data_IF_899028446611
#
_entry.id   IF_899028446611
#
_cell.length_a   1.000
_cell.length_b   1.000
_cell.length_c   1.000
_cell.angle_alpha   90.00
_cell.angle_beta   90.00
_cell.angle_gamma   90.00
#
_symmetry.space_group_name_H-M   'P 1'
#
loop_
_entity.id
_entity.type
_entity.pdbx_description
1 polymer ?
#
# COMPACT_ATOMS: atom_id res chain seq x y z
N UNK A 1 -9.39 -5.96 -8.53
CA UNK A 1 -8.59 -4.58 -7.38
C UNK A 1 -7.78 -4.98 -6.82
N UNK A 2 -7.94 -6.55 -6.20
CA UNK A 2 -6.81 -7.53 -5.58
C UNK A 2 -5.68 -7.19 -6.45
N UNK A 3 -5.56 -7.37 -7.75
CA UNK A 3 -4.14 -7.51 -8.73
C UNK A 3 -3.71 -6.03 -8.97
N UNK A 4 -4.23 -5.11 -8.76
CA UNK A 4 -3.46 -3.60 -8.60
C UNK A 4 -3.09 -3.48 -7.60
N UNK A 5 -3.67 -3.44 -6.02
CA UNK A 5 -3.47 -3.13 -4.96
C UNK A 5 -2.12 -4.30 -4.36
N UNK A 6 -2.21 -6.00 -5.09
CA UNK A 6 -1.32 -6.52 -4.68
C UNK A 6 0.19 -5.97 -5.45
N UNK A 7 0.08 -5.57 -6.51
CA UNK A 7 1.56 -4.86 -7.09
C UNK A 7 1.54 -3.56 -6.99
N UNK A 8 0.72 -2.90 -6.30
CA UNK A 8 1.72 -1.47 -5.72
C UNK A 8 1.95 -1.85 -4.45
N UNK A 9 1.40 -2.85 -3.45
CA UNK A 9 2.05 -2.82 -2.55
C UNK A 9 3.46 -4.05 -2.43
N UNK A 10 3.74 -4.51 -3.67
CA UNK A 10 5.18 -5.52 -4.15
C UNK A 10 5.93 -4.15 -4.13
N UNK A 11 5.40 -3.18 -5.28
CA UNK A 11 6.38 -2.12 -5.76
C UNK A 11 7.04 -1.30 -4.27
N UNK A 12 5.75 -0.54 -3.18
CA UNK A 12 6.25 0.03 -1.80
C UNK A 12 7.39 -0.70 -1.21
N UNK A 13 7.13 -2.11 -1.25
CA UNK A 13 8.15 -2.69 -0.30
C UNK A 13 9.50 -3.35 -1.16
N UNK A 14 9.23 -3.49 -2.07
CA UNK A 14 11.00 -3.29 -2.98
C UNK A 14 11.60 -2.21 -3.65
N UNK A 15 10.98 -1.19 -2.82
CA UNK A 15 11.33 -0.03 -3.55
C UNK A 15 12.43 0.82 -2.17
N UNK A 16 13.46 0.76 -2.35
CA UNK A 16 14.53 1.50 -1.25
C UNK A 16 14.53 3.23 -1.73
N UNK A 17 13.96 3.95 -2.16
CA UNK A 17 13.77 5.24 -2.67
C UNK A 17 12.45 5.85 -2.57
N UNK A 18 12.38 6.92 -3.30
CA UNK A 18 11.17 7.75 -3.83
C UNK A 18 10.00 6.83 -4.61
N UNK A 19 8.90 6.23 -4.01
CA UNK A 19 8.21 5.54 -4.82
C UNK A 19 6.67 6.78 -5.30
N UNK A 20 7.03 6.46 -6.67
CA UNK A 20 5.26 7.47 -7.40
C UNK A 20 4.51 6.69 -8.30
N UNK A 21 3.44 6.82 -8.52
CA UNK A 21 2.18 6.21 -9.31
C UNK A 21 2.96 6.11 -10.43
N UNK A 22 3.25 7.39 -11.06
CA UNK A 22 4.01 7.64 -12.18
C UNK A 22 5.45 6.80 -12.36
N UNK A 23 6.42 6.77 -11.31
CA UNK A 23 7.44 5.56 -12.19
C UNK A 23 6.72 4.32 -11.75
N UNK A 24 5.95 3.88 -10.94
CA UNK A 24 5.22 2.55 -10.86
C UNK A 24 4.47 2.48 -12.72
N UNK A 25 3.75 3.35 -12.92
CA UNK A 25 3.32 3.30 -14.46
C UNK A 25 4.68 3.02 -15.57
N UNK A 26 5.66 3.66 -15.46
CA UNK A 26 6.63 3.61 -16.55
C UNK A 26 7.14 1.96 -16.16
N UNK A 27 7.90 1.96 -15.05
CA UNK A 27 8.32 0.98 -14.79
C UNK A 27 7.56 -0.60 -15.67
N UNK A 28 6.22 -0.63 -15.27
CA UNK A 28 4.95 -1.31 -16.02
C UNK A 28 5.05 -1.30 -17.49
N UNK A 29 5.76 -0.39 -17.82
CA UNK A 29 5.50 0.00 -19.69
C UNK A 29 4.37 0.14 -19.83
N UNK A 30 3.60 1.57 -18.68
CA UNK A 30 2.39 1.89 -19.09
C UNK A 30 1.10 0.95 -19.24
N UNK A 31 1.32 -0.42 -18.71
CA UNK A 31 -0.10 -1.10 -18.93
C UNK A 31 -0.56 -0.85 -17.74
N UNK A 32 -0.34 -0.18 -17.05
CA UNK A 32 -1.26 0.36 -15.64
C UNK A 32 -1.39 2.17 -15.74
N UNK A 33 -1.91 2.72 -16.03
CA UNK A 33 -2.34 3.92 -15.67
C UNK A 33 -1.80 4.75 -14.30
N UNK A 34 -0.95 5.49 -14.42
CA UNK A 34 -1.16 6.02 -12.95
C UNK A 34 -1.73 6.66 -12.29
N UNK A 35 -2.62 7.08 -13.13
CA UNK A 35 -4.18 8.15 -13.11
C UNK A 35 -5.29 6.92 -12.41
N UNK A 36 -4.90 5.35 -13.01
CA UNK A 36 -6.11 4.83 -12.28
C UNK A 36 -5.16 3.87 -10.66
N UNK A 37 -4.46 3.67 -10.66
CA UNK A 37 -3.44 4.28 -9.31
C UNK A 37 -3.57 5.18 -8.32
N UNK A 38 -3.54 6.14 -8.94
CA UNK A 38 -4.40 7.65 -8.02
C UNK A 38 -5.60 7.40 -7.70
N UNK A 39 -6.46 6.96 -8.69
CA UNK A 39 -8.02 7.18 -8.36
C UNK A 39 -8.18 5.85 -7.63
N UNK A 40 -7.18 4.85 -7.74
CA UNK A 40 -7.59 3.67 -6.32
C UNK A 40 -7.43 4.04 -5.49
N UNK A 41 -6.13 4.59 -4.81
CA UNK A 41 -5.84 5.18 -4.07
C UNK A 41 -6.51 6.22 -2.96
N UNK A 42 -7.26 7.26 -3.56
CA UNK A 42 -8.14 8.51 -3.63
C UNK A 42 -9.37 7.92 -3.47
N UNK A 43 -9.90 6.67 -4.21
CA UNK A 43 -11.55 6.70 -3.98
C UNK A 43 -11.85 5.98 -3.12
N UNK A 44 -11.21 4.62 -2.45
CA UNK A 44 -11.32 4.02 -1.27
C UNK A 44 -10.69 4.20 0.18
N UNK A 45 -11.12 3.75 1.09
CA UNK A 45 -11.37 4.28 2.45
C UNK A 45 -10.35 2.60 2.66
N UNK A 46 -8.98 2.73 3.09
CA UNK A 46 -8.60 1.44 3.08
C UNK A 46 -8.23 1.60 4.38
N UNK A 47 -8.62 0.63 5.50
CA UNK A 47 -9.12 0.56 7.04
C UNK A 47 -8.25 -0.89 7.70
N UNK A 48 -7.82 -0.65 8.99
CA UNK A 48 -7.94 -1.72 9.95
C UNK A 48 -8.45 -3.18 9.30
N UNK A 49 -9.59 -2.93 8.88
CA UNK A 49 -10.49 -4.02 8.72
C UNK A 49 -10.14 -4.81 7.43
N UNK A 50 -10.08 -3.88 6.45
CA UNK A 50 -9.63 -4.47 5.14
C UNK A 50 -8.05 -4.98 4.96
N UNK A 51 -7.32 -4.43 5.61
CA UNK A 51 -5.98 -5.46 5.81
C UNK A 51 -6.07 -6.37 6.62
N UNK A 52 -7.13 -6.78 7.58
CA UNK A 52 -7.50 -8.22 8.10
C UNK A 52 -8.00 -9.31 7.45
N UNK A 53 -9.02 -8.45 6.22
CA UNK A 53 -9.19 -9.52 5.81
C UNK A 53 -8.66 -10.08 4.66
N UNK A 54 -7.82 -9.44 4.25
CA UNK A 54 -6.56 -10.03 3.29
C UNK A 54 -5.18 -10.81 4.00
N UNK A 55 -5.31 -10.33 5.15
CA UNK A 55 -4.02 -11.48 5.82
C UNK A 55 -4.61 -12.68 7.01
N UNK A 56 -5.69 -12.65 6.67
CA UNK A 56 -6.27 -13.64 7.66
C UNK A 56 -5.93 -14.73 7.36
N UNK A 57 -6.21 -15.41 6.39
CA UNK A 57 -6.35 -16.95 5.67
C UNK A 57 -4.38 -16.95 6.05
N UNK A 58 -3.58 -15.82 5.64
CA UNK A 58 -1.69 -16.36 5.95
C UNK A 58 -1.77 -16.37 7.42
N UNK A 59 -2.17 -15.61 8.38
CA UNK A 59 -2.43 -15.43 9.70
C UNK A 59 -2.85 -17.26 10.17
N UNK A 60 -3.77 -17.74 9.43
CA UNK A 60 -4.42 -19.41 9.97
C UNK A 60 -3.37 -20.23 9.67
N UNK A 61 -3.14 -19.97 8.51
CA UNK A 61 -2.01 -20.72 7.92
C UNK A 61 -1.29 -21.24 8.82
N UNK A 62 -0.63 -20.10 9.38
CA UNK A 62 0.76 -20.14 10.68
C UNK A 62 0.39 -20.07 11.80
N UNK A 63 -0.72 -20.47 11.85
CA UNK A 63 -1.40 -20.48 13.56
C UNK A 63 -0.71 -21.71 14.19
N UNK A 64 -0.26 -21.25 15.14
CA UNK A 64 0.24 -22.36 16.39
C UNK A 64 0.56 -21.89 17.73
N UNK A 65 0.43 -22.23 18.78
CA UNK A 65 0.31 -22.31 20.19
C UNK A 65 1.82 -21.68 20.39
N UNK A 66 2.75 -21.49 19.95
CA UNK A 66 4.28 -21.20 20.38
C UNK A 66 4.48 -19.89 19.15
N UNK A 67 3.60 -19.16 18.41
CA UNK A 67 3.69 -18.14 17.71
C UNK A 67 2.78 -16.89 18.54
N UNK A 68 3.42 -15.50 17.97
CA UNK A 68 2.60 -14.64 18.29
C UNK A 68 2.49 -13.62 16.97
N UNK A 69 1.89 -13.03 17.15
CA UNK A 69 0.91 -11.92 15.73
C UNK A 69 1.82 -10.85 16.66
N UNK A 70 2.70 -9.67 15.41
CA UNK A 70 3.07 -8.45 16.07
C UNK A 70 2.70 -7.45 15.13
N UNK A 71 2.02 -6.43 15.97
CA UNK A 71 1.78 -5.07 14.68
C UNK A 71 2.53 -4.30 15.31
N UNK A 72 2.86 -3.35 14.47
CA UNK A 72 4.34 -2.57 14.37
C UNK A 72 3.26 -1.05 13.96
N UNK A 73 3.49 -0.04 14.54
CA UNK A 73 2.66 1.22 14.15
C UNK A 73 3.65 2.20 14.04
N UNK A 74 5.24 1.50 13.63
CA UNK A 74 5.87 2.59 13.59
C UNK A 74 6.29 2.97 12.07
N UNK A 75 5.18 3.98 11.74
CA UNK A 75 5.04 4.43 10.35
C UNK A 75 5.66 5.89 11.01
N UNK A 76 7.28 6.10 10.27
CA UNK A 76 7.47 7.56 10.11
C UNK A 76 6.52 8.39 9.38
N UNK A 77 6.21 9.11 9.99
CA UNK A 77 5.42 10.17 9.24
C UNK A 77 6.26 10.77 8.07
N UNK A 78 5.75 11.20 7.17
CA UNK A 78 5.87 11.87 5.81
C UNK A 78 6.70 13.30 6.27
N UNK A 79 7.65 13.48 5.60
CA UNK A 79 8.17 15.06 6.16
C UNK A 79 6.72 16.37 6.12
N UNK A 80 7.40 17.13 6.94
CA UNK A 80 6.45 18.30 6.66
C UNK A 80 6.01 18.73 5.56
N UNK A 81 6.97 18.90 4.56
CA UNK A 81 6.80 19.38 2.88
C UNK A 81 5.80 18.48 2.07
N UNK A 82 5.25 17.26 2.56
CA UNK A 82 4.07 16.15 1.67
C UNK A 82 3.49 16.34 2.64
N UNK A 83 2.82 16.80 3.37
CA UNK A 83 1.54 16.55 4.12
C UNK A 83 0.47 17.77 2.90
N UNK A 84 -0.94 17.04 3.24
CA UNK A 84 -1.82 17.02 2.16
C UNK A 84 -2.15 18.86 2.52
N UNK A 85 -2.57 19.92 1.79
CA UNK A 85 -3.20 21.14 1.84
C UNK A 85 -4.17 21.71 1.33
N UNK A 86 -5.10 22.67 1.51
CA UNK A 86 -6.32 23.12 0.65
C UNK A 86 -5.75 23.13 -0.85
N UNK A 87 -4.63 23.57 -1.56
CA UNK A 87 -4.21 23.07 -2.84
C UNK A 87 -3.95 22.12 -3.12
N UNK A 88 -3.88 21.19 -2.62
CA UNK A 88 -2.84 19.72 -2.97
C UNK A 88 -3.54 18.61 -2.06
N UNK A 89 -5.03 18.24 -2.99
CA UNK A 89 -6.14 17.42 -2.14
C UNK A 89 -5.58 16.17 -3.04
#
# INVERSE_FOLDING_TARGET
>A
MEKLLDLYTDYLLSSFGQVTCTCLSRLLNVSQSHDKLTRMLSTNEFTSKDLWEQVKLLVREHESVDACLIFDDTILSKPPYTDENDLIC
#
